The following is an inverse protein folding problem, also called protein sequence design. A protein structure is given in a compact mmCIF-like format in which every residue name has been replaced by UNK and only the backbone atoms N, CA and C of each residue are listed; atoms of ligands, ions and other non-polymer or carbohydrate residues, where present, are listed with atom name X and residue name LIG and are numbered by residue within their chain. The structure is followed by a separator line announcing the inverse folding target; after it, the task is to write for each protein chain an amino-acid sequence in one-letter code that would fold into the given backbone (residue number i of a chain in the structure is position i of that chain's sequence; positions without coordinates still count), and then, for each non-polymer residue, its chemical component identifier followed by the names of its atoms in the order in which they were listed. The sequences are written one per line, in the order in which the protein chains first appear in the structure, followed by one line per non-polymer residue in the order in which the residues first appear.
data_IF_385384322305
#
_entry.id   IF_385384322305
#
_cell.length_a   1.000
_cell.length_b   1.000
_cell.length_c   1.000
_cell.angle_alpha   90.00
_cell.angle_beta   90.00
_cell.angle_gamma   90.00
#
_symmetry.space_group_name_H-M   'P 1'
#
loop_
_entity.id
_entity.type
_entity.pdbx_description
1 polymer ?
#
# COMPACT_ATOMS: atom_id res chain seq x y z
N UNK A 1 -1.19 14.71 4.29
CA UNK A 1 -1.78 13.74 4.93
C UNK A 1 -1.48 14.44 6.52
N UNK A 2 -2.37 14.36 7.49
CA UNK A 2 -2.50 14.48 8.83
C UNK A 2 -1.59 14.23 9.65
N UNK A 3 -0.88 14.86 10.09
CA UNK A 3 0.60 14.39 11.34
C UNK A 3 -0.10 13.56 12.23
N UNK A 4 -1.54 13.58 12.57
CA UNK A 4 -2.49 12.39 13.76
C UNK A 4 -2.67 11.30 12.99
N UNK A 5 -2.42 10.80 11.53
CA UNK A 5 -2.60 9.76 11.34
C UNK A 5 -2.21 8.12 12.35
N UNK A 6 -3.08 7.31 12.29
CA UNK A 6 -2.65 6.33 12.83
C UNK A 6 -2.28 5.04 11.58
N UNK A 7 -1.48 4.11 12.06
CA UNK A 7 -0.64 3.06 11.51
C UNK A 7 -2.12 2.52 10.81
N UNK A 8 -3.33 2.40 11.43
CA UNK A 8 -3.88 1.60 10.41
C UNK A 8 -4.92 2.02 9.32
N UNK A 9 -4.75 3.84 9.71
CA UNK A 9 -5.45 4.19 8.68
C UNK A 9 -4.50 4.43 7.47
N UNK A 10 -3.62 4.62 7.95
CA UNK A 10 -2.04 4.56 6.70
C UNK A 10 -2.06 3.57 6.21
N UNK A 11 -2.03 2.10 6.54
CA UNK A 11 -2.35 1.21 5.78
C UNK A 11 -3.86 1.21 4.93
N UNK A 12 -5.08 1.73 5.20
CA UNK A 12 -5.52 1.95 4.47
C UNK A 12 -5.94 2.94 3.08
N UNK A 13 -5.25 4.04 3.41
CA UNK A 13 -4.45 5.32 3.11
C UNK A 13 -3.53 4.33 1.53
N UNK A 14 -2.69 3.44 1.80
CA UNK A 14 -1.70 2.81 0.88
C UNK A 14 -2.42 1.87 -0.01
N UNK A 15 -3.67 1.12 0.83
CA UNK A 15 -4.39 0.11 -0.04
C UNK A 15 -5.35 0.82 -1.06
N UNK A 16 -5.55 1.71 -0.87
CA UNK A 16 -6.49 2.67 -1.86
C UNK A 16 -5.64 3.36 -2.87
N UNK A 17 -4.64 4.05 -2.72
CA UNK A 17 -4.02 4.46 -2.92
C UNK A 17 -3.18 3.55 -4.12
N UNK A 18 -2.52 2.40 -3.89
CA UNK A 18 -1.98 0.90 -4.44
C UNK A 18 -2.92 0.45 -5.62
N UNK A 19 -4.37 0.19 -4.82
CA UNK A 19 -5.60 -0.52 -5.59
C UNK A 19 -5.57 -1.81 -5.12
N UNK A 20 -4.98 -2.24 -4.06
CA UNK A 20 -4.87 -3.39 -3.33
C UNK A 20 -6.88 -3.37 -2.11
N UNK A 21 -6.70 -4.51 -1.76
CA UNK A 21 -8.16 -4.91 -1.04
C UNK A 21 -7.53 -4.68 0.48
N UNK A 22 -6.38 -5.05 0.83
CA UNK A 22 -5.86 -5.30 2.44
C UNK A 22 -6.57 -6.70 2.77
N UNK A 23 -6.25 -7.85 1.69
CA UNK A 23 -7.10 -9.35 2.13
C UNK A 23 -5.70 -9.89 2.98
N UNK A 24 -4.64 -9.39 2.51
CA UNK A 24 -3.10 -10.04 3.30
C UNK A 24 -2.48 -9.16 4.59
N UNK A 25 -2.22 -9.70 5.65
CA UNK A 25 -0.98 -9.35 6.21
C UNK A 25 -0.26 -8.24 6.08
N UNK A 26 0.18 -7.31 6.86
CA UNK A 26 0.96 -5.85 6.49
C UNK A 26 1.52 -5.49 7.80
N UNK A 27 2.98 -4.87 7.49
CA UNK A 27 3.88 -4.28 8.46
C UNK A 27 4.37 -2.95 8.03
N UNK A 28 4.72 -2.29 9.11
CA UNK A 28 5.77 -1.26 8.55
C UNK A 28 6.80 -1.19 9.50
N UNK A 29 7.81 -0.86 9.02
CA UNK A 29 9.16 -0.64 9.80
C UNK A 29 9.45 0.31 9.75
N UNK A 30 9.70 1.05 11.09
CA UNK A 30 10.29 2.52 11.43
C UNK A 30 10.77 2.80 12.49
N UNK A 31 12.12 3.30 12.09
CA UNK A 31 12.93 3.75 13.22
C UNK A 31 13.83 1.66 13.56
N UNK A 32 13.59 0.57 12.81
CA UNK A 32 13.99 -0.50 13.27
C UNK A 32 12.82 -0.95 14.02
N UNK A 33 11.35 -0.29 14.41
CA UNK A 33 10.53 -1.17 14.67
C UNK A 33 9.48 -1.80 13.91
N UNK A 34 8.87 -2.58 13.97
CA UNK A 34 8.02 -3.42 13.35
C UNK A 34 6.90 -3.31 13.69
N UNK A 35 5.67 -2.54 12.61
CA UNK A 35 4.41 -2.83 13.08
C UNK A 35 3.43 -3.05 12.61
N UNK A 36 2.23 -4.23 13.03
CA UNK A 36 1.51 -4.88 12.30
C UNK A 36 0.22 -4.86 13.18
N UNK A 37 -0.94 -5.83 12.92
CA UNK A 37 -2.57 -5.97 13.37
C UNK A 37 -1.63 -7.23 13.74
N UNK A 38 -2.21 -6.97 15.31
CA UNK A 38 -1.42 -8.73 15.93
C UNK A 38 -2.36 -9.98 15.26
N UNK A 39 -1.74 -10.54 14.59
CA UNK A 39 -2.25 -11.92 14.10
C UNK A 39 -2.23 -13.06 15.58
N UNK A 40 -3.26 -13.43 15.77
CA UNK A 40 -3.27 -14.07 17.19
C UNK A 40 -1.98 -15.60 17.11
N UNK A 41 -2.14 -16.21 15.76
CA UNK A 41 -1.52 -17.33 15.18
C UNK A 41 -0.28 -16.91 15.08
N UNK A 42 0.47 -15.82 14.53
CA UNK A 42 1.75 -15.41 14.06
C UNK A 42 2.47 -14.80 15.47
N UNK A 43 1.49 -14.10 16.48
CA UNK A 43 2.44 -13.25 17.63
C UNK A 43 3.04 -13.55 18.47
N UNK A 44 3.88 -15.25 18.09
CA UNK A 44 4.78 -16.03 19.23
C UNK A 44 5.95 -15.92 18.19
N UNK A 45 5.63 -15.83 17.01
CA UNK A 45 6.95 -15.81 15.83
C UNK A 45 7.12 -14.71 15.13
N UNK A 46 6.40 -13.56 15.16
CA UNK A 46 6.77 -11.98 15.14
C UNK A 46 6.83 -11.01 16.52
N UNK A 47 8.00 -10.10 16.49
CA UNK A 47 8.09 -9.58 17.11
C UNK A 47 7.94 -8.18 16.54
N UNK A 48 6.38 -8.53 16.74
CA UNK A 48 5.55 -6.79 16.34
C UNK A 48 5.09 -6.25 17.12
N UNK A 49 4.79 -4.59 17.44
CA UNK A 49 4.35 -3.58 18.09
C UNK A 49 2.82 -3.48 17.21
N UNK A 50 1.82 -3.84 18.27
CA UNK A 50 0.48 -3.69 18.19
C UNK A 50 0.22 -2.34 17.19
N UNK A 51 -0.38 -2.11 15.40
CA UNK A 51 -0.02 -0.79 15.41
C UNK A 51 -1.32 0.17 16.12
N UNK A 52 -2.26 -0.52 16.26
CA UNK A 52 -3.74 -0.19 16.48
C UNK A 52 -3.65 1.55 17.05
N UNK A 53 -2.65 1.99 17.76
CA UNK A 53 -3.23 2.83 18.67
C UNK A 53 -1.55 3.73 18.32
N UNK A 54 -0.74 3.61 17.61
CA UNK A 54 0.66 3.86 17.08
C UNK A 54 0.01 5.07 16.04
N UNK A 55 0.83 5.97 16.14
CA UNK A 55 0.71 7.87 15.80
C UNK A 55 2.13 8.18 14.86
N UNK A 56 1.31 8.21 13.50
CA UNK A 56 3.07 8.31 12.46
C UNK A 56 3.94 8.75 12.75
N UNK A 57 3.63 10.21 13.25
CA UNK A 57 4.46 11.53 13.69
C UNK A 57 5.40 10.82 14.79
N UNK A 58 4.84 10.18 15.47
CA UNK A 58 5.34 9.66 16.92
C UNK A 58 6.50 8.50 16.34
N UNK A 59 6.06 7.61 15.82
CA UNK A 59 6.68 6.24 15.06
C UNK A 59 7.98 6.92 14.55
N UNK A 60 7.96 7.80 14.01
CA UNK A 60 8.59 8.32 12.94
C UNK A 60 10.03 9.78 13.82
N UNK A 61 9.36 10.00 15.34
CA UNK A 61 10.30 10.92 15.72
C UNK A 61 10.93 12.25 15.21
N UNK A 62 11.77 12.77 15.38
CA UNK A 62 12.64 13.92 14.69
C UNK A 62 13.16 13.67 13.99
N UNK A 63 13.56 12.72 13.45
CA UNK A 63 14.84 12.60 12.56
C UNK A 63 14.51 11.88 11.17
N UNK A 64 13.39 10.38 11.25
CA UNK A 64 12.84 9.74 10.34
C UNK A 64 12.51 10.15 9.25
N UNK A 65 12.94 10.52 8.32
CA UNK A 65 12.54 10.57 6.84
C UNK A 65 12.29 9.82 5.69
N UNK A 66 12.56 8.31 6.43
CA UNK A 66 11.84 7.58 5.29
C UNK A 66 11.59 6.26 6.39
N UNK A 67 10.65 5.35 5.77
CA UNK A 67 10.27 3.76 6.38
C UNK A 67 9.87 3.00 5.35
N UNK A 68 9.35 1.50 5.61
CA UNK A 68 9.30 0.74 4.71
C UNK A 68 7.82 -0.04 5.31
N UNK A 69 6.55 0.18 4.20
CA UNK A 69 5.68 -0.74 4.29
C UNK A 69 5.86 -2.41 3.47
N UNK A 70 5.65 -2.91 4.23
CA UNK A 70 5.26 -4.71 3.59
C UNK A 70 3.81 -4.95 3.51
N UNK A 71 3.31 -5.09 2.01
CA UNK A 71 2.03 -5.65 2.14
C UNK A 71 2.31 -7.32 1.53
N UNK A 72 1.65 -8.59 2.08
CA UNK A 72 1.34 -9.69 1.92
C UNK A 72 2.52 -10.30 1.99
N UNK A 73 2.55 -10.54 3.03
CA UNK A 73 4.16 -11.38 3.40
C UNK A 73 4.76 -12.69 2.24
N UNK A 74 3.62 -13.54 1.72
CA UNK A 74 3.34 -14.18 0.97
C UNK A 74 4.16 -14.18 -0.67
N UNK A 75 3.44 -12.68 -1.04
CA UNK A 75 3.94 -12.21 -2.34
C UNK A 75 5.56 -10.78 -1.80
N UNK A 76 5.10 -10.50 -0.72
CA UNK A 76 6.33 -9.34 0.08
C UNK A 76 6.73 -8.39 -1.11
N UNK A 77 5.43 -7.81 -0.75
CA UNK A 77 5.29 -6.17 -1.67
C UNK A 77 5.55 -5.06 -0.70
N UNK A 78 7.04 -4.72 -0.95
CA UNK A 78 8.26 -3.84 -0.29
C UNK A 78 7.89 -2.94 -0.57
N UNK A 79 7.72 -1.30 0.40
CA UNK A 79 7.53 -0.46 -0.77
C UNK A 79 8.57 0.85 0.60
N UNK A 80 9.00 1.56 0.17
CA UNK A 80 9.74 2.66 0.43
C UNK A 80 9.15 3.85 0.12
N UNK A 81 8.72 4.12 1.99
CA UNK A 81 7.66 5.76 1.98
C UNK A 81 8.78 6.78 2.47
N UNK A 82 8.41 7.73 1.47
CA UNK A 82 9.65 8.76 1.61
C UNK A 82 8.78 9.72 2.73
N UNK A 83 9.18 10.53 3.34
CA UNK A 83 8.74 11.43 4.06
C UNK A 83 9.10 13.30 3.66
N UNK A 84 8.76 13.52 2.97
CA UNK A 84 9.23 14.92 1.99
C UNK A 84 9.15 15.68 2.56
N UNK A 85 7.95 16.42 3.29
CA UNK A 85 8.11 17.21 3.95
C UNK A 85 6.86 17.03 5.24
N UNK A 86 7.45 17.99 5.93
CA UNK A 86 5.89 18.04 7.51
C UNK A 86 6.12 19.39 7.72
N UNK A 87 4.51 19.78 7.05
CA UNK A 87 4.21 21.13 6.99
C UNK A 87 3.32 21.49 8.04
N UNK A 88 3.85 22.96 8.03
CA UNK A 88 2.99 23.10 9.78
C UNK A 88 1.83 23.20 9.71
N UNK A 89 0.99 23.11 10.93
CA UNK A 89 -0.34 22.73 10.45
C UNK A 89 -0.79 24.46 10.26
N UNK A 90 -1.66 24.81 8.68
CA UNK A 90 -2.32 25.17 8.28
C UNK A 90 -3.41 24.72 8.72
N UNK A 91 -4.63 25.84 9.21
CA UNK A 91 -5.85 25.67 9.03
C UNK A 91 -6.65 25.23 8.44
N UNK A 92 -6.01 24.71 7.23
CA UNK A 92 -6.77 23.88 6.29
C UNK A 92 -7.51 22.44 6.73
N UNK A 93 -8.64 22.05 6.46
CA UNK A 93 -9.75 20.90 7.32
C UNK A 93 -8.47 19.70 7.76
N UNK A 94 -8.49 19.38 9.00
CA UNK A 94 -7.32 18.06 9.34
C UNK A 94 -7.52 16.95 8.76
N UNK A 95 -8.50 16.63 7.88
CA UNK A 95 -8.85 15.72 7.90
C UNK A 95 -8.77 14.81 6.06
N UNK A 96 -8.47 15.58 5.49
CA UNK A 96 -8.08 15.48 3.94
C UNK A 96 -6.78 14.71 3.48
N UNK A 97 -7.02 13.15 3.01
CA UNK A 97 -5.59 12.35 2.59
C UNK A 97 -6.07 12.52 0.93
N UNK A 98 -5.30 13.55 0.37
CA UNK A 98 -4.93 13.72 -1.39
C UNK A 98 -3.65 13.31 -1.73
N UNK A 99 -4.08 12.22 -2.88
CA UNK A 99 -2.46 11.42 -3.97
C UNK A 99 -2.92 13.00 -5.09
N UNK A 100 -1.21 13.57 -5.17
CA UNK A 100 -0.79 14.72 -5.81
C UNK A 100 -0.57 14.40 -7.31
N UNK A 101 -0.27 12.76 -7.16
CA UNK A 101 0.04 12.41 -8.31
C UNK A 101 0.55 10.71 -8.10
N UNK A 102 0.53 10.10 -9.37
CA UNK A 102 1.31 8.46 -9.53
C UNK A 102 1.23 8.02 -11.37
N UNK A 103 1.86 6.74 -11.15
CA UNK A 103 2.11 6.46 -12.03
C UNK A 103 1.52 4.36 -11.88
N UNK A 104 1.58 4.42 -12.86
CA UNK A 104 1.06 2.56 -13.28
C UNK A 104 0.46 1.76 -12.36
N UNK A 105 0.01 0.73 -12.65
CA UNK A 105 -1.18 0.21 -11.97
C UNK A 105 -0.49 -0.83 -11.17
N UNK A 106 -1.26 -1.04 -9.93
CA UNK A 106 -1.09 -1.87 -8.94
C UNK A 106 -0.84 -3.47 -9.48
N UNK A 107 0.20 -4.37 -9.12
CA UNK A 107 -0.15 -5.78 -9.49
C UNK A 107 -1.38 -6.33 -9.05
N UNK A 108 -1.60 -7.08 -9.82
CA UNK A 108 -3.06 -7.84 -8.87
C UNK A 108 -2.78 -8.29 -7.75
N UNK A 109 -3.61 -8.58 -6.86
CA UNK A 109 -3.35 -9.22 -5.49
C UNK A 109 -3.46 -11.23 -5.99
N UNK A 110 -2.33 -11.46 -5.44
CA UNK A 110 -2.31 -12.84 -5.37
C UNK A 110 -1.36 -13.01 -6.54
N UNK A 111 -0.66 -12.14 -7.28
CA UNK A 111 -0.16 -12.63 -8.84
C UNK A 111 1.31 -12.86 -8.79
N UNK A 112 1.95 -13.43 -7.48
CA UNK A 112 3.14 -14.38 -7.07
C UNK A 112 4.32 -13.54 -7.13
N UNK A 113 4.03 -12.36 -6.46
CA UNK A 113 5.35 -11.78 -6.31
C UNK A 113 5.82 -10.84 -7.30
N UNK A 114 6.66 -10.39 -7.43
CA UNK A 114 7.83 -9.65 -8.74
C UNK A 114 7.88 -10.65 -10.03
N UNK A 115 8.13 -11.89 -9.49
CA UNK A 115 8.03 -12.33 -10.33
C UNK A 115 7.43 -13.31 -11.15
N UNK A 116 5.93 -13.20 -10.74
CA UNK A 116 4.95 -13.82 -10.71
C UNK A 116 4.15 -12.63 -11.57
N UNK A 117 4.37 -11.51 -11.03
CA UNK A 117 3.63 -10.06 -11.84
C UNK A 117 4.61 -9.78 -13.24
N UNK A 118 5.92 -10.01 -13.44
CA UNK A 118 6.70 -10.43 -14.71
C UNK A 118 6.33 -11.44 -15.44
N UNK A 119 5.81 -12.30 -15.40
CA UNK A 119 5.27 -13.82 -16.17
C UNK A 119 3.81 -13.18 -16.47
N UNK A 120 2.98 -12.79 -15.12
CA UNK A 120 1.89 -12.42 -16.17
C UNK A 120 1.49 -11.01 -17.19
N UNK A 121 2.90 -9.72 -17.07
CA UNK A 121 3.19 -8.76 -17.66
C UNK A 121 3.47 -9.17 -18.99
N UNK A 122 4.33 -10.35 -18.78
CA UNK A 122 4.90 -10.76 -20.19
C UNK A 122 3.64 -11.60 -21.17
N UNK A 123 2.97 -12.88 -20.18
CA UNK A 123 1.56 -13.51 -21.14
C UNK A 123 0.74 -12.46 -21.73
N UNK A 124 0.41 -11.32 -20.94
CA UNK A 124 -0.59 -10.50 -21.34
C UNK A 124 -0.41 -9.54 -22.55
N UNK A 125 0.80 -9.52 -22.56
CA UNK A 125 1.43 -8.88 -23.85
C UNK A 125 1.67 -9.45 -25.46
N UNK A 126 2.05 -10.40 -25.06
CA UNK A 126 1.80 -11.46 -26.44
C UNK A 126 0.35 -12.10 -26.59
N UNK A 127 -0.02 -11.98 -27.82
CA UNK A 127 -1.25 -12.01 -28.42
C UNK A 127 -1.22 -13.64 -28.57
N UNK A 128 -0.18 -14.25 -28.62
CA UNK A 128 -0.15 -15.81 -28.98
C UNK A 128 -0.01 -16.92 -27.35
N UNK A 129 0.12 -16.26 -26.44
CA UNK A 129 1.10 -16.63 -25.53
C UNK A 129 -0.62 -17.66 -24.56
N UNK A 130 0.05 -18.89 -24.13
CA UNK A 130 -1.01 -19.68 -24.20
C UNK A 130 -1.64 -19.74 -22.48
N UNK A 131 -0.85 -18.82 -21.80
CA UNK A 131 -1.29 -18.06 -20.43
C UNK A 131 -2.51 -17.33 -20.36
N UNK A 132 -2.50 -16.50 -21.99
CA UNK A 132 -2.65 -15.27 -21.55
C UNK A 132 -4.02 -14.70 -21.77
N UNK A 133 -5.63 -15.63 -21.64
CA UNK A 133 -6.60 -15.96 -22.05
C UNK A 133 -7.11 -16.09 -20.31
N UNK A 134 -6.20 -16.73 -19.81
CA UNK A 134 -6.66 -17.20 -18.53
C UNK A 134 -6.21 -16.21 -17.34
N UNK A 135 -5.22 -15.11 -17.58
CA UNK A 135 -4.32 -14.51 -17.23
C UNK A 135 -5.53 -13.16 -16.96
N UNK A 136 -6.04 -13.15 -18.13
CA UNK A 136 -6.89 -11.81 -18.66
C UNK A 136 -8.40 -12.18 -18.10
N UNK A 137 -8.81 -13.40 -17.85
CA UNK A 137 -10.34 -13.54 -17.47
C UNK A 137 -10.03 -13.86 -16.16
N UNK A 138 -8.85 -14.11 -15.48
CA UNK A 138 -8.55 -13.58 -13.89
C UNK A 138 -8.44 -12.21 -13.64
N UNK A 139 -8.22 -11.31 -14.03
CA UNK A 139 -8.22 -9.89 -13.92
C UNK A 139 -9.27 -9.42 -14.30
N UNK A 140 -10.46 -9.77 -14.95
CA UNK A 140 -11.67 -9.46 -15.18
C UNK A 140 -11.42 -8.91 -16.88
N UNK A 141 -10.82 -9.55 -17.63
CA UNK A 141 -10.54 -9.25 -19.27
C UNK A 141 -9.91 -8.31 -19.81
N UNK A 142 -9.31 -7.07 -18.92
CA UNK A 142 -8.29 -6.11 -19.04
C UNK A 142 -7.45 -5.59 -18.18
N UNK A 143 -6.09 -5.65 -18.60
CA UNK A 143 -5.22 -5.01 -17.73
C UNK A 143 -4.46 -3.69 -18.30
N UNK A 144 -4.27 -2.94 -18.03
CA UNK A 144 -3.73 -2.16 -18.67
C UNK A 144 -2.21 -1.68 -17.11
N UNK A 145 -1.38 -1.89 -18.07
CA UNK A 145 0.14 -1.71 -16.22
C UNK A 145 0.80 -0.26 -16.09
N UNK A 146 0.28 0.29 -17.18
CA UNK A 146 0.74 2.03 -16.99
C UNK A 146 -0.41 2.83 -16.63
N UNK A 147 -1.49 2.53 -16.23
CA UNK A 147 -2.66 3.20 -16.04
C UNK A 147 -3.03 2.97 -14.60
N UNK A 148 -2.75 4.81 -14.31
CA UNK A 148 -3.25 5.52 -12.98
C UNK A 148 -4.08 6.68 -13.16
N UNK A 149 -5.54 5.78 -12.04
CA UNK A 149 -6.33 7.24 -12.02
C UNK A 149 -6.45 8.12 -11.32
N UNK A 150 -5.48 9.15 -11.14
CA UNK A 150 -5.49 10.06 -10.67
C UNK A 150 -6.82 10.67 -9.42
N UNK A 151 -8.25 10.79 -10.32
CA UNK A 151 -9.28 11.14 -10.30
C UNK A 151 -10.50 10.08 -9.46
N UNK A 152 -10.14 8.90 -9.60
CA UNK A 152 -10.65 7.95 -9.10
C UNK A 152 -10.17 7.54 -7.54
N UNK A 153 -8.84 7.70 -7.37
CA UNK A 153 -8.00 7.23 -6.38
C UNK A 153 -8.33 8.53 -5.17
N UNK A 154 -8.54 9.58 -5.62
CA UNK A 154 -8.98 10.84 -4.73
C UNK A 154 -10.15 10.89 -4.47
N UNK A 155 -11.24 10.24 -5.42
CA UNK A 155 -12.68 10.03 -5.14
C UNK A 155 -12.54 8.96 -4.24
N UNK A 156 -12.05 7.98 -3.88
CA UNK A 156 -12.05 6.73 -3.20
C UNK A 156 -11.38 7.37 -1.83
N UNK A 157 -10.33 8.17 -1.63
CA UNK A 157 -9.18 8.53 -0.35
C UNK A 157 -10.37 9.56 0.23
N UNK A 158 -11.26 9.79 -0.44
CA UNK A 158 -12.33 10.92 -0.10
C UNK A 158 -13.59 10.28 0.88
N UNK A 159 -13.55 9.51 1.51
CA UNK A 159 -13.93 8.29 1.72
C UNK A 159 -13.57 7.91 3.23
N UNK A 160 -12.26 7.97 3.22
CA UNK A 160 -11.61 7.51 3.92
C UNK A 160 -11.77 8.81 5.73
N UNK A 161 -12.52 8.80 6.66
CA UNK A 161 -12.16 9.86 7.52
C UNK A 161 -10.93 9.25 8.24
N UNK A 162 -10.16 10.55 8.41
CA UNK A 162 -8.93 10.46 9.53
C UNK A 162 -9.07 11.48 10.69
#
# INVERSE_FOLDING_TARGET
MPEIIKLPKLHRVFQTVLGWTGSHLHEFVIGGVRYSDPDPDLADELDHVDEKNVVLVKALGLDARCFDYVYDFGDDWHHIVIVEAQLPHLDVAPSLVHCSDGANSCPPEDVGSTHGYAEFLEAIADPDHEERDRYLEWVGGHFDPKRFDLDATNLALSKIKV
#
